data_IF_720822357483
#
_entry.id   IF_720822357483
#
_cell.length_a   1.000
_cell.length_b   1.000
_cell.length_c   1.000
_cell.angle_alpha   90.00
_cell.angle_beta   90.00
_cell.angle_gamma   90.00
#
_symmetry.space_group_name_H-M   'P 1'
#
loop_
_entity.id
_entity.type
_entity.pdbx_description
1 polymer ?
#
# COMPACT_ATOMS: atom_id res chain seq x y z
N UNK A 1 35.06 0.62 -23.33
CA UNK A 1 33.92 0.09 -22.39
C UNK A 1 33.76 0.34 -21.01
N UNK A 2 32.93 1.36 -20.60
CA UNK A 2 32.59 2.47 -19.51
C UNK A 2 32.28 0.86 -18.64
N UNK A 3 33.11 0.54 -16.99
CA UNK A 3 32.27 -0.63 -16.01
C UNK A 3 31.19 0.43 -15.98
N UNK A 4 29.96 -0.40 -16.30
CA UNK A 4 28.40 0.55 -15.42
C UNK A 4 28.85 -0.45 -14.07
N UNK A 5 29.23 0.74 -13.42
CA UNK A 5 28.92 0.69 -12.16
C UNK A 5 27.86 -0.43 -11.63
N UNK A 6 28.36 -0.88 -10.48
CA UNK A 6 27.71 -1.55 -9.50
C UNK A 6 26.35 -0.79 -9.22
N UNK A 7 25.28 -1.50 -8.75
CA UNK A 7 24.20 -0.69 -7.99
C UNK A 7 24.77 -0.37 -6.85
N UNK A 8 24.17 0.99 -6.74
CA UNK A 8 24.36 1.64 -5.57
C UNK A 8 22.85 1.55 -4.49
N UNK A 9 22.05 0.78 -4.84
CA UNK A 9 20.55 0.84 -4.24
C UNK A 9 20.87 -0.80 -3.52
N UNK A 10 20.84 -0.77 -2.37
CA UNK A 10 20.74 -1.75 -1.25
C UNK A 10 19.22 -2.60 -1.56
N UNK A 11 18.02 -1.33 -0.77
CA UNK A 11 16.86 -2.68 -0.66
C UNK A 11 15.86 -1.54 -0.69
N UNK A 12 14.63 -1.84 -0.70
CA UNK A 12 13.17 -1.27 -0.70
C UNK A 12 13.20 -0.84 0.87
N UNK A 13 13.42 0.53 1.25
CA UNK A 13 13.50 0.78 2.63
C UNK A 13 11.87 1.41 2.97
N UNK A 14 11.54 1.73 2.58
CA UNK A 14 9.82 1.43 2.78
C UNK A 14 9.16 2.38 1.00
N UNK A 15 7.41 1.96 1.03
CA UNK A 15 6.36 2.46 0.21
C UNK A 15 5.61 4.01 0.90
N UNK A 16 6.33 5.27 0.41
CA UNK A 16 5.20 6.10 1.53
C UNK A 16 3.90 6.22 0.64
N UNK A 17 2.91 6.79 1.35
CA UNK A 17 1.68 7.02 1.05
C UNK A 17 1.19 8.02 1.59
N UNK A 18 0.63 8.88 0.71
CA UNK A 18 -0.13 10.14 1.65
C UNK A 18 -1.31 10.00 1.77
N UNK A 19 -1.78 10.09 2.66
CA UNK A 19 -3.13 10.31 3.11
C UNK A 19 -3.65 11.45 3.38
N UNK A 20 -5.03 11.64 3.54
CA UNK A 20 -6.02 12.76 3.98
C UNK A 20 -5.53 13.03 5.49
N UNK A 21 -5.98 11.99 6.22
CA UNK A 21 -6.11 12.04 7.75
C UNK A 21 -4.99 10.63 8.04
N UNK A 22 -3.54 11.33 8.69
CA UNK A 22 -3.67 9.67 9.83
C UNK A 22 -4.18 9.14 10.28
N UNK A 23 -4.81 9.46 11.19
CA UNK A 23 -5.90 8.88 12.14
C UNK A 23 -6.60 7.99 11.99
N UNK A 24 -7.60 8.33 10.38
CA UNK A 24 -8.31 7.89 9.71
C UNK A 24 -7.73 6.42 8.51
N UNK A 25 -6.48 6.54 8.59
CA UNK A 25 -5.70 5.56 7.81
C UNK A 25 -5.12 4.74 8.55
N UNK A 26 -4.95 5.03 9.99
CA UNK A 26 -3.92 3.81 10.65
C UNK A 26 -5.70 3.09 11.29
N UNK A 27 -6.71 3.81 11.25
CA UNK A 27 -8.10 3.25 11.57
C UNK A 27 -8.02 1.56 10.92
N UNK A 28 -7.92 1.65 9.48
CA UNK A 28 -7.74 1.43 8.40
C UNK A 28 -6.87 0.39 8.30
N UNK A 29 -5.64 0.52 8.35
CA UNK A 29 -4.46 0.01 8.45
C UNK A 29 -4.71 -1.36 9.40
N UNK A 30 -4.61 -0.95 10.83
CA UNK A 30 -4.64 -1.28 12.01
C UNK A 30 -5.75 -2.78 12.29
N UNK A 31 -6.71 -2.43 11.79
CA UNK A 31 -8.29 -3.46 11.66
C UNK A 31 -7.56 -4.08 10.20
N UNK A 32 -7.70 -3.79 9.33
CA UNK A 32 -7.18 -4.57 8.65
C UNK A 32 -5.54 -5.80 8.63
N UNK A 33 -4.25 -5.32 9.37
CA UNK A 33 -3.40 -6.38 9.68
C UNK A 33 -3.37 -6.87 10.97
N UNK A 34 -4.94 -6.21 11.70
CA UNK A 34 -4.52 -6.81 13.38
C UNK A 34 -3.43 -6.46 14.16
N UNK A 35 -2.97 -5.36 13.64
CA UNK A 35 -1.59 -5.12 14.36
C UNK A 35 -1.88 -3.30 14.39
N UNK A 36 -0.83 -3.13 15.23
CA UNK A 36 -0.24 -1.31 15.46
C UNK A 36 0.31 -0.69 14.93
N UNK A 37 0.68 0.23 14.29
CA UNK A 37 1.57 1.15 13.94
C UNK A 37 2.71 0.98 14.37
N UNK A 38 4.18 0.52 13.90
CA UNK A 38 5.69 0.55 14.33
C UNK A 38 5.90 1.57 15.15
N UNK A 39 5.29 2.62 14.44
CA UNK A 39 6.00 4.23 14.91
C UNK A 39 4.84 5.38 14.44
N UNK A 40 4.68 6.06 15.29
CA UNK A 40 3.87 7.29 14.93
C UNK A 40 4.57 8.63 15.54
N UNK A 41 4.55 9.62 14.78
CA UNK A 41 5.10 11.31 15.38
C UNK A 41 4.78 12.42 14.11
N UNK A 42 4.86 13.40 14.55
CA UNK A 42 5.27 14.26 13.82
C UNK A 42 6.19 15.37 13.36
N UNK A 43 6.14 15.05 12.45
CA UNK A 43 7.94 15.79 11.60
C UNK A 43 7.28 17.23 11.05
N UNK A 44 8.50 17.99 11.76
CA UNK A 44 8.57 19.43 11.60
C UNK A 44 9.23 20.32 11.60
N UNK A 45 10.75 19.45 11.36
CA UNK A 45 11.83 19.83 11.29
C UNK A 45 12.53 20.37 9.92
N UNK A 46 13.54 21.47 9.80
CA UNK A 46 13.50 22.37 8.52
C UNK A 46 13.74 21.65 7.31
N UNK A 47 14.64 20.58 7.10
CA UNK A 47 15.02 19.71 6.17
C UNK A 47 13.86 19.02 5.38
N UNK A 48 12.54 19.30 6.42
CA UNK A 48 11.59 18.24 5.80
C UNK A 48 11.20 18.98 4.19
N UNK A 49 10.93 20.59 4.72
CA UNK A 49 10.99 21.58 3.20
C UNK A 49 11.88 20.75 2.35
N UNK A 50 13.30 21.04 2.31
CA UNK A 50 14.42 20.96 1.63
C UNK A 50 13.99 19.57 0.86
N UNK A 51 13.71 18.23 1.57
CA UNK A 51 13.41 16.90 0.89
C UNK A 51 11.89 17.30 0.33
N UNK A 52 11.12 17.88 0.81
CA UNK A 52 9.62 17.52 -0.08
C UNK A 52 9.12 18.95 -1.34
N UNK A 53 9.90 19.57 -0.78
CA UNK A 53 9.72 21.01 -1.60
C UNK A 53 8.45 22.00 -1.24
N UNK A 54 8.33 21.47 0.20
CA UNK A 54 7.20 22.16 0.90
C UNK A 54 7.75 23.15 1.84
N UNK A 55 8.55 24.10 1.88
CA UNK A 55 9.12 24.51 3.15
C UNK A 55 7.81 25.15 4.00
N UNK A 56 8.52 24.58 5.13
CA UNK A 56 8.09 24.95 6.28
C UNK A 56 6.97 23.73 6.74
N UNK A 57 6.90 22.67 5.97
CA UNK A 57 5.34 22.05 6.29
C UNK A 57 5.38 21.00 7.78
N UNK A 58 4.56 20.43 8.11
CA UNK A 58 4.64 19.60 9.08
C UNK A 58 3.92 18.04 8.56
N UNK A 59 4.47 17.38 9.42
CA UNK A 59 3.80 15.98 8.46
C UNK A 59 3.29 15.01 9.75
N UNK A 60 1.94 14.50 9.59
CA UNK A 60 1.94 13.67 10.64
C UNK A 60 2.57 12.50 9.99
N UNK A 61 3.32 11.16 10.85
CA UNK A 61 3.69 10.28 10.03
C UNK A 61 3.64 9.11 11.40
N UNK A 62 3.37 7.84 9.93
CA UNK A 62 3.36 6.65 10.57
C UNK A 62 4.41 5.63 9.90
N UNK A 63 4.90 4.51 10.65
CA UNK A 63 5.20 2.88 10.06
C UNK A 63 4.48 2.60 10.12
N UNK A 64 4.07 1.79 9.23
CA UNK A 64 2.82 0.68 9.31
C UNK A 64 3.68 -1.18 9.02
N UNK A 65 4.36 -2.26 9.39
CA UNK A 65 4.46 -3.10 8.82
C UNK A 65 3.46 -4.32 8.16
N UNK A 66 3.88 -4.34 7.09
CA UNK A 66 3.16 -5.29 6.01
C UNK A 66 3.83 -6.73 5.93
N UNK A 67 2.77 -8.20 5.94
CA UNK A 67 3.69 -9.08 5.92
C UNK A 67 5.05 -9.15 4.98
N UNK A 68 5.93 -9.58 5.24
CA UNK A 68 7.02 -9.85 4.16
C UNK A 68 8.10 -9.33 4.66
N UNK A 69 7.87 -8.64 5.62
CA UNK A 69 8.93 -7.21 5.96
C UNK A 69 8.69 -5.49 4.96
N UNK A 70 8.13 -5.58 4.47
CA UNK A 70 7.85 -4.50 3.55
C UNK A 70 7.40 -3.46 4.53
N UNK A 71 7.55 -2.46 4.52
CA UNK A 71 7.00 -0.97 5.55
C UNK A 71 6.64 0.02 4.60
N UNK A 72 5.35 0.28 4.75
CA UNK A 72 4.81 1.13 4.41
C UNK A 72 4.63 2.62 5.50
N UNK A 73 5.14 4.10 4.69
CA UNK A 73 5.25 5.17 5.32
C UNK A 73 3.71 6.08 5.33
N UNK A 74 2.83 5.87 6.19
CA UNK A 74 1.35 7.04 6.31
C UNK A 74 2.32 8.33 6.38
N UNK A 75 1.93 9.49 5.13
CA UNK A 75 2.30 10.87 5.47
C UNK A 75 1.09 11.60 5.18
N UNK A 76 0.39 12.36 6.22
CA UNK A 76 -0.36 13.34 6.57
C UNK A 76 0.12 14.83 6.65
N UNK A 77 0.41 15.23 5.42
CA UNK A 77 1.24 16.68 5.06
C UNK A 77 0.00 17.68 5.50
N UNK A 78 0.41 18.71 6.47
CA UNK A 78 -0.75 20.08 6.66
C UNK A 78 -0.20 20.40 5.86
N UNK A 79 -0.89 20.65 5.20
CA UNK A 79 -0.79 21.93 3.72
C UNK A 79 -2.08 21.87 3.09
N UNK A 80 -2.86 23.49 3.26
CA UNK A 80 -3.66 23.57 2.47
C UNK A 80 -4.28 22.84 1.09
N UNK A 81 -5.31 22.97 0.40
CA UNK A 81 -5.42 22.70 -1.27
C UNK A 81 -5.10 21.43 -1.22
N UNK A 82 -4.92 20.89 -0.56
CA UNK A 82 -4.61 19.05 -0.83
C UNK A 82 -6.40 18.71 -1.72
N UNK A 83 -6.11 18.37 -2.94
CA UNK A 83 -6.59 17.17 -3.70
C UNK A 83 -6.42 15.67 -3.88
N UNK A 84 -7.52 14.86 -3.63
CA UNK A 84 -7.54 13.59 -3.88
C UNK A 84 -7.05 13.59 -5.25
N UNK A 85 -5.81 12.23 -5.07
CA UNK A 85 -5.13 11.37 -6.50
C UNK A 85 -6.18 11.09 -7.15
N UNK A 86 -6.42 10.91 -8.37
CA UNK A 86 -7.40 9.82 -9.24
C UNK A 86 -7.21 7.99 -8.67
N UNK A 87 -7.97 7.34 -8.55
CA UNK A 87 -8.19 5.74 -7.75
C UNK A 87 -7.99 5.29 -9.40
N UNK A 88 -8.08 5.63 -10.43
CA UNK A 88 -8.11 4.75 -11.80
C UNK A 88 -7.11 3.80 -11.71
N UNK A 89 -6.78 3.01 -11.33
CA UNK A 89 -5.47 2.00 -11.77
C UNK A 89 -4.92 1.96 -12.99
N UNK A 90 -5.59 2.29 -14.06
CA UNK A 90 -5.16 2.24 -15.90
C UNK A 90 -4.45 3.33 -16.02
N UNK A 91 -4.41 4.45 -14.77
CA UNK A 91 -3.84 5.97 -15.24
C UNK A 91 -2.24 5.43 -15.31
N UNK A 92 -0.96 5.73 -15.57
CA UNK A 92 0.53 5.87 -15.50
C UNK A 92 0.50 6.50 -14.49
N UNK A 93 1.57 6.07 -13.88
CA UNK A 93 1.89 6.19 -12.53
C UNK A 93 1.28 5.89 -11.11
N UNK A 94 0.36 5.27 -11.51
CA UNK A 94 -0.69 4.56 -10.14
C UNK A 94 0.09 3.18 -10.07
N UNK A 95 0.15 3.05 -8.43
CA UNK A 95 0.69 1.59 -8.21
C UNK A 95 -0.20 1.21 -7.05
N UNK A 96 0.23 0.01 -6.75
CA UNK A 96 -0.92 -0.83 -5.80
C UNK A 96 0.17 -1.27 -5.10
N UNK A 97 -0.33 -2.42 -3.98
CA UNK A 97 0.45 -2.93 -3.14
C UNK A 97 -0.42 -4.42 -3.24
N UNK A 98 0.68 -5.67 -3.58
CA UNK A 98 0.28 -6.84 -3.42
C UNK A 98 0.36 -7.96 -2.73
N UNK A 99 -0.45 -8.32 -1.80
CA UNK A 99 -0.31 -8.70 -0.60
C UNK A 99 -0.46 -10.36 -1.12
N UNK A 100 0.34 -11.34 -0.53
CA UNK A 100 -0.21 -12.73 -1.19
C UNK A 100 -0.92 -12.98 0.46
N UNK A 101 -1.54 -14.11 -0.15
CA UNK A 101 -2.63 -14.55 1.15
C UNK A 101 -2.77 -16.45 1.11
N UNK A 102 -3.27 -16.89 1.84
CA UNK A 102 -3.64 -18.15 1.94
C UNK A 102 -5.14 -18.63 1.02
N UNK A 103 -5.54 -17.83 1.52
CA UNK A 103 -7.40 -17.57 0.77
C UNK A 103 -7.70 -16.14 0.55
N UNK A 104 -8.12 -16.27 -1.08
CA UNK A 104 -8.01 -14.37 -1.28
C UNK A 104 -9.71 -14.29 -0.68
N UNK A 105 -10.64 -15.02 -0.88
CA UNK A 105 -12.18 -15.25 -0.58
C UNK A 105 -12.02 -14.62 1.37
N UNK A 106 -11.23 -15.31 1.89
CA UNK A 106 -11.37 -14.72 3.60
C UNK A 106 -10.52 -13.78 3.60
N UNK A 107 -9.38 -13.04 3.08
CA UNK A 107 -8.36 -11.76 2.89
C UNK A 107 -9.61 -10.79 2.07
N UNK A 108 -10.42 -11.25 1.32
CA UNK A 108 -11.48 -10.30 0.82
C UNK A 108 -12.39 -9.81 1.70
N UNK A 109 -13.16 -10.82 2.00
CA UNK A 109 -14.22 -10.44 3.02
C UNK A 109 -13.55 -9.67 4.41
N UNK A 110 -12.53 -9.78 5.23
CA UNK A 110 -11.80 -9.44 5.90
C UNK A 110 -11.70 -7.83 5.48
N UNK A 111 -10.77 -7.82 4.62
CA UNK A 111 -10.56 -6.24 3.93
C UNK A 111 -12.07 -5.57 3.84
N UNK A 112 -12.96 -6.17 2.97
CA UNK A 112 -14.62 -5.09 3.16
C UNK A 112 -14.71 -5.25 4.55
N UNK A 113 -14.82 -5.62 5.64
CA UNK A 113 -15.49 -5.46 6.77
C UNK A 113 -14.59 -4.43 7.15
N UNK A 114 -13.27 -4.28 7.32
CA UNK A 114 -12.08 -3.34 7.74
C UNK A 114 -12.52 -1.64 6.69
N UNK A 115 -13.28 -2.05 5.60
CA UNK A 115 -13.78 -0.64 5.11
C UNK A 115 -13.34 -0.67 3.98
N UNK A 116 -12.27 -1.17 3.35
CA UNK A 116 -12.08 -1.32 2.30
C UNK A 116 -13.18 -1.34 0.97
N UNK A 117 -12.84 -0.72 0.07
CA UNK A 117 -14.14 -0.78 -1.21
C UNK A 117 -13.86 -1.65 -2.53
N UNK A 118 -14.61 -2.62 -2.32
CA UNK A 118 -14.40 -3.57 -3.76
C UNK A 118 -14.74 -3.04 -4.84
N UNK A 119 -13.85 -3.88 -6.18
CA UNK A 119 -13.58 -3.18 -7.58
C UNK A 119 -14.60 -4.45 -8.10
N UNK A 120 -14.42 -5.10 -7.41
CA UNK A 120 -15.50 -6.53 -8.22
C UNK A 120 -16.23 -7.04 -6.37
N UNK A 121 -17.17 -8.41 -7.34
CA UNK A 121 -17.75 -9.08 -6.31
C UNK A 121 -17.00 -10.13 -5.32
N UNK A 122 -15.80 -10.53 -5.79
CA UNK A 122 -15.08 -10.78 -5.35
C UNK A 122 -13.93 -11.57 -5.60
N UNK A 123 -12.84 -12.25 -5.30
CA UNK A 123 -11.39 -12.72 -5.94
C UNK A 123 -11.77 -13.69 -7.23
N UNK A 124 -11.24 -13.18 -8.69
CA UNK A 124 -11.31 -14.03 -9.71
C UNK A 124 -10.42 -14.84 -9.81
N UNK A 125 -10.93 -15.91 -10.51
CA UNK A 125 -9.59 -16.77 -10.74
C UNK A 125 -8.53 -16.35 -12.09
N UNK A 126 -7.09 -16.74 -12.16
CA UNK A 126 -6.40 -16.29 -13.24
C UNK A 126 -6.47 -17.56 -14.35
N UNK A 127 -7.23 -17.93 -15.25
CA UNK A 127 -7.38 -18.71 -16.28
C UNK A 127 -6.29 -18.80 -17.29
N UNK A 128 -5.05 -18.23 -17.23
CA UNK A 128 -4.24 -18.13 -18.04
C UNK A 128 -3.08 -17.61 -17.74
N UNK A 129 -2.27 -17.50 -18.51
CA UNK A 129 -0.93 -17.43 -18.15
C UNK A 129 0.44 -17.67 -16.84
N UNK A 130 1.37 -17.57 -16.76
CA UNK A 130 2.25 -18.39 -14.94
C UNK A 130 1.76 -18.18 -14.36
N UNK A 131 0.63 -17.67 -14.18
CA UNK A 131 -0.36 -17.63 -13.19
C UNK A 131 -1.71 -18.73 -12.95
N UNK A 132 -1.56 -19.10 -14.06
CA UNK A 132 -3.03 -20.06 -13.80
C UNK A 132 -3.72 -20.24 -12.58
N UNK A 133 -4.83 -20.59 -12.18
CA UNK A 133 -5.15 -21.24 -11.20
C UNK A 133 -5.07 -20.94 -9.87
N UNK A 134 -4.13 -19.66 -9.51
CA UNK A 134 -4.23 -18.53 -8.73
C UNK A 134 -5.68 -17.28 -8.81
N UNK A 135 -5.66 -16.76 -7.95
CA UNK A 135 -6.89 -15.95 -7.54
C UNK A 135 -6.46 -14.84 -7.54
N UNK A 136 -7.08 -13.78 -7.23
CA UNK A 136 -6.91 -12.04 -7.74
C UNK A 136 -7.59 -11.48 -7.15
N UNK A 137 -7.57 -10.34 -6.44
CA UNK A 137 -8.52 -9.07 -6.36
C UNK A 137 -7.81 -8.33 -6.18
N UNK A 138 -8.90 -7.03 -6.72
CA UNK A 138 -8.15 -5.53 -6.08
C UNK A 138 -9.17 -4.99 -5.66
N UNK A 139 -8.74 -4.18 -4.28
CA UNK A 139 -10.16 -3.51 -3.51
C UNK A 139 -8.86 -1.68 -3.44
N UNK A 140 -9.64 -0.64 -3.22
CA UNK A 140 -9.50 0.52 -2.61
C UNK A 140 -9.12 0.36 -1.43
N UNK A 141 -8.04 0.66 -0.30
CA UNK A 141 -7.77 1.38 1.02
C UNK A 141 -8.08 2.20 1.01
N UNK A 142 -8.30 2.87 2.33
CA UNK A 142 -8.16 4.13 2.59
C UNK A 142 -7.52 4.84 1.38
N UNK A 143 -7.97 6.41 1.24
CA UNK A 143 -7.73 7.16 0.59
C UNK A 143 -7.21 6.45 -1.11
N UNK A 144 -8.16 5.55 -1.41
CA UNK A 144 -8.11 5.01 -2.70
C UNK A 144 -6.68 4.36 -3.33
N UNK A 145 -5.71 4.00 -2.24
CA UNK A 145 -4.78 3.50 -2.49
C UNK A 145 -5.26 1.67 -2.95
N UNK A 146 -4.75 1.27 -3.88
CA UNK A 146 -4.84 0.02 -4.45
C UNK A 146 -4.38 -0.91 -3.58
N UNK A 147 -5.04 -1.91 -2.84
CA UNK A 147 -4.43 -3.05 -2.65
C UNK A 147 -4.85 -4.71 -3.63
N UNK A 148 -3.74 -5.19 -3.73
CA UNK A 148 -4.07 -6.16 -4.46
C UNK A 148 -3.98 -7.69 -3.93
N UNK A 149 -4.96 -8.26 -3.82
CA UNK A 149 -4.77 -9.64 -3.02
C UNK A 149 -4.24 -11.02 -3.74
N UNK A 150 -3.77 -11.89 -3.62
CA UNK A 150 -2.96 -12.49 -4.53
C UNK A 150 -2.76 -13.78 -3.67
N UNK A 151 -3.69 -14.95 -4.37
CA UNK A 151 -3.52 -16.25 -3.72
C UNK A 151 -3.00 -17.26 -4.91
N UNK A 152 -1.80 -17.79 -4.12
CA UNK A 152 -0.81 -18.70 -5.63
C UNK A 152 -2.49 -19.98 -5.54
N UNK A 153 -1.73 -20.36 -6.62
CA UNK A 153 -2.40 -21.60 -7.15
C UNK A 153 -1.77 -22.87 -5.93
N UNK A 154 -3.49 -23.45 -5.79
CA UNK A 154 -3.14 -24.87 -4.55
C UNK A 154 -2.10 -25.91 -5.62
N UNK A 155 -0.73 -26.13 -5.04
CA UNK A 155 0.05 -27.28 -5.19
C UNK A 155 -1.18 -28.38 -5.94
N UNK A 156 -0.55 -29.01 -6.97
CA UNK A 156 -1.30 -29.88 -7.61
C UNK A 156 -0.87 -31.26 -6.24
N UNK A 157 -1.76 -32.02 -5.84
CA UNK A 157 -1.77 -32.85 -4.64
C UNK A 157 -0.94 -33.98 -6.14
N UNK A 158 0.34 -34.65 -4.95
CA UNK A 158 0.98 -35.53 -5.43
C UNK A 158 0.79 -36.64 -5.10
#
# INVERSE_FOLDING_TARGET
MTEVGASTMQHLHHVGITVASLDAALAFWESFLQKPPRWKTVLDRPYLGRITGYPGVSIKAAFVDLPGGVVIELLDYQIEGRVPNTDVTANPGNVHLCLKVDDAAQAWNHAVACGARPLTEGPVEIDGGPNIGARAAYLRAHDGVTIELFQAPKAAAS
#
